data_IF_581391649657
#
_entry.id   IF_581391649657
#
_cell.length_a   1.000
_cell.length_b   1.000
_cell.length_c   1.000
_cell.angle_alpha   90.00
_cell.angle_beta   90.00
_cell.angle_gamma   90.00
#
_symmetry.space_group_name_H-M   'P 1'
#
loop_
_entity.id
_entity.type
_entity.pdbx_description
1 polymer ?
#
# COMPACT_ATOMS: atom_id res chain seq x y z
N UNK A 1 -16.76 13.50 -2.77
CA UNK A 1 -16.95 14.51 -1.54
C UNK A 1 -16.28 15.84 -2.17
N UNK A 2 -17.19 16.83 -2.38
CA UNK A 2 -17.03 18.10 -2.77
C UNK A 2 -16.07 19.01 -1.98
N UNK A 3 -15.76 20.02 -2.55
CA UNK A 3 -14.90 20.77 -1.71
C UNK A 3 -15.44 21.26 -0.49
N UNK A 4 -16.90 21.54 -1.01
CA UNK A 4 -17.77 21.90 -0.16
C UNK A 4 -17.98 21.13 1.86
N UNK A 5 -17.69 19.81 1.46
CA UNK A 5 -17.81 19.47 2.56
C UNK A 5 -16.24 18.68 3.46
N UNK A 6 -15.42 19.10 2.90
CA UNK A 6 -14.07 19.75 3.82
C UNK A 6 -14.31 20.93 4.01
N UNK A 7 -14.96 22.23 3.35
CA UNK A 7 -14.81 23.56 4.33
C UNK A 7 -15.73 23.45 4.84
N UNK A 8 -16.87 22.72 4.98
CA UNK A 8 -17.81 22.74 6.19
C UNK A 8 -17.42 21.99 7.23
N UNK A 9 -15.80 21.32 7.36
CA UNK A 9 -15.56 20.38 8.42
C UNK A 9 -14.50 21.65 9.15
N UNK A 10 -13.92 22.67 8.49
CA UNK A 10 -13.23 23.48 9.46
C UNK A 10 -11.95 23.28 9.38
N UNK A 11 -11.14 24.08 9.39
CA UNK A 11 -9.37 23.93 10.02
C UNK A 11 -8.89 23.49 11.12
N UNK A 12 -9.07 22.16 10.71
CA UNK A 12 -8.19 20.88 11.96
C UNK A 12 -10.18 20.21 12.11
N UNK A 13 -10.16 19.38 11.13
CA UNK A 13 -10.92 18.66 11.55
C UNK A 13 -10.88 17.36 12.28
N UNK A 14 -11.15 16.82 13.05
CA UNK A 14 -11.33 15.42 14.58
C UNK A 14 -12.41 15.06 14.33
N UNK A 15 -12.23 13.47 13.24
CA UNK A 15 -13.38 12.49 12.87
C UNK A 15 -12.81 11.34 14.13
N UNK A 16 -13.35 10.82 14.60
CA UNK A 16 -13.36 9.60 15.43
C UNK A 16 -13.73 8.24 15.21
N UNK A 17 -13.06 7.31 15.17
CA UNK A 17 -13.39 6.01 14.45
C UNK A 17 -13.49 4.77 16.02
N UNK A 18 -14.16 4.12 15.76
CA UNK A 18 -13.62 2.75 17.06
C UNK A 18 -12.75 2.34 16.60
N UNK A 19 -11.69 1.25 17.51
CA UNK A 19 -10.57 1.46 16.82
C UNK A 19 -10.99 -0.53 17.80
N UNK A 20 -10.54 -0.93 16.82
CA UNK A 20 -10.90 -2.73 17.13
C UNK A 20 -9.74 -3.78 17.26
N UNK A 21 -8.86 -3.21 17.55
CA UNK A 21 -7.84 -3.56 18.01
C UNK A 21 -7.17 -3.66 18.92
N UNK A 22 -7.33 -4.14 20.49
CA UNK A 22 -6.54 -4.18 21.46
C UNK A 22 -5.44 -5.17 21.80
N UNK A 23 -4.15 -4.88 21.54
CA UNK A 23 -3.35 -5.91 22.48
C UNK A 23 -2.51 -6.85 21.61
N UNK A 24 -2.90 -6.33 19.87
CA UNK A 24 -1.87 -7.35 19.06
C UNK A 24 -0.92 -6.69 18.10
N UNK A 25 0.61 -6.61 18.49
CA UNK A 25 1.54 -6.54 17.65
C UNK A 25 1.99 -7.31 17.29
N UNK A 26 1.31 -8.07 16.52
CA UNK A 26 1.76 -9.26 15.90
C UNK A 26 1.17 -9.30 14.48
N UNK A 27 1.72 -9.51 13.39
CA UNK A 27 1.14 -8.97 12.18
C UNK A 27 1.17 -10.77 11.51
N UNK A 28 0.41 -11.44 11.24
CA UNK A 28 0.19 -12.42 10.60
C UNK A 28 0.68 -12.51 9.32
N UNK A 29 0.97 -11.90 8.53
CA UNK A 29 1.50 -11.67 7.27
C UNK A 29 2.06 -10.20 6.34
N UNK A 30 2.68 -10.26 5.88
CA UNK A 30 3.20 -8.77 4.80
C UNK A 30 2.43 -9.15 3.82
N UNK A 31 1.75 -8.67 2.88
CA UNK A 31 1.14 -8.74 1.82
C UNK A 31 1.48 -7.88 0.87
N UNK A 32 2.68 -8.01 -0.18
CA UNK A 32 3.41 -7.12 -1.35
C UNK A 32 2.28 -7.44 -2.39
N UNK A 33 1.96 -6.21 -3.17
CA UNK A 33 1.22 -6.38 -3.82
C UNK A 33 1.30 -5.04 -5.25
N UNK A 34 1.32 -5.33 -6.64
CA UNK A 34 1.27 -4.41 -7.85
C UNK A 34 0.62 -2.91 -7.07
N UNK A 35 1.03 -1.68 -7.41
CA UNK A 35 0.30 -0.63 -7.19
C UNK A 35 -0.72 -0.28 -8.12
N UNK A 36 -1.98 -0.58 -8.00
CA UNK A 36 -2.84 -0.21 -8.66
C UNK A 36 -4.11 -0.40 -8.37
N UNK A 37 -5.55 0.13 -8.35
CA UNK A 37 -6.66 -0.08 -8.31
C UNK A 37 -7.48 -1.02 -8.62
N UNK A 38 -7.42 -1.76 -9.58
CA UNK A 38 -7.66 -3.09 -10.63
C UNK A 38 -7.69 -4.04 -9.67
N UNK A 39 -6.89 -4.30 -8.97
CA UNK A 39 -6.86 -5.71 -7.83
C UNK A 39 -6.66 -5.33 -6.63
N UNK A 40 -6.49 -4.23 -5.89
CA UNK A 40 -6.56 -4.19 -4.57
C UNK A 40 -7.05 -4.75 -3.89
N UNK A 41 -8.68 -4.35 -3.97
CA UNK A 41 -9.89 -5.04 -3.14
C UNK A 41 -10.25 -6.60 -3.46
N UNK A 42 -9.59 -6.92 -4.62
CA UNK A 42 -9.63 -8.40 -4.83
C UNK A 42 -8.60 -9.75 -4.27
N UNK A 43 -7.08 -8.94 -4.41
CA UNK A 43 -5.98 -8.81 -3.12
C UNK A 43 -6.46 -9.24 -2.23
N UNK A 44 -6.91 -8.28 -1.26
CA UNK A 44 -7.44 -8.18 0.13
C UNK A 44 -8.20 -9.01 0.25
N UNK A 45 -9.03 -9.23 -0.35
CA UNK A 45 -10.20 -9.98 -0.34
C UNK A 45 -10.03 -11.47 0.05
N UNK A 46 -8.76 -11.65 -0.93
CA UNK A 46 -8.26 -13.21 -1.31
C UNK A 46 -7.67 -13.59 -0.27
N UNK A 47 -6.71 -12.32 0.59
CA UNK A 47 -6.11 -12.82 1.56
C UNK A 47 -6.78 -13.10 3.09
N UNK A 48 -7.66 -12.36 3.27
CA UNK A 48 -8.63 -12.34 4.21
C UNK A 48 -9.50 -13.30 4.11
N UNK A 49 -9.87 -13.54 3.22
CA UNK A 49 -11.56 -14.77 3.03
C UNK A 49 -10.95 -16.00 2.72
N UNK A 50 -9.89 -16.07 1.69
CA UNK A 50 -9.31 -17.54 0.97
C UNK A 50 -8.08 -18.05 1.64
N UNK A 51 -7.34 -16.95 2.14
CA UNK A 51 -5.90 -17.43 2.69
C UNK A 51 -6.40 -17.41 4.25
N UNK A 52 -7.20 -16.87 4.92
CA UNK A 52 -7.30 -16.49 6.28
C UNK A 52 -7.04 -15.67 7.31
N UNK A 53 -5.88 -15.23 6.44
CA UNK A 53 -5.05 -14.14 7.09
C UNK A 53 -5.57 -12.86 7.65
N UNK A 54 -5.75 -12.81 9.36
CA UNK A 54 -6.70 -11.40 9.75
C UNK A 54 -6.16 -9.85 10.03
N UNK A 55 -4.78 -10.60 10.86
CA UNK A 55 -3.68 -9.55 11.17
C UNK A 55 -2.72 -9.19 9.80
N UNK A 56 -2.97 -8.53 9.00
CA UNK A 56 -1.67 -7.95 7.75
C UNK A 56 -1.50 -7.20 7.67
N UNK A 57 -0.31 -6.57 6.83
CA UNK A 57 -0.23 -5.20 6.21
C UNK A 57 -0.18 -5.51 4.92
N UNK A 58 -0.18 -4.13 3.87
CA UNK A 58 -0.34 -4.28 2.92
C UNK A 58 0.81 -3.16 1.80
N UNK A 59 1.63 -3.47 0.86
CA UNK A 59 2.46 -2.44 0.28
C UNK A 59 2.57 -2.81 -1.18
N UNK A 60 2.06 -2.28 -1.45
CA UNK A 60 1.47 -1.15 -2.75
C UNK A 60 3.10 -0.85 -3.59
N UNK A 61 4.29 -1.35 -3.99
CA UNK A 61 5.59 -1.01 -4.18
C UNK A 61 5.29 -1.27 -5.85
N UNK A 62 5.43 -0.12 -6.22
CA UNK A 62 5.79 -0.63 -8.42
C UNK A 62 6.51 -1.82 -8.72
N UNK A 63 6.25 -2.99 -9.17
CA UNK A 63 7.78 -3.56 -9.63
C UNK A 63 8.55 -4.11 -8.40
N UNK A 64 7.33 -4.68 -7.15
CA UNK A 64 8.06 -5.08 -6.20
C UNK A 64 8.90 -6.00 -6.56
N UNK A 65 8.98 -7.17 -7.08
CA UNK A 65 9.75 -8.38 -7.35
C UNK A 65 10.96 -7.92 -7.88
N UNK A 66 10.84 -6.92 -9.02
CA UNK A 66 12.44 -6.11 -10.09
C UNK A 66 13.01 -6.13 -8.60
N UNK A 67 12.39 -4.70 -8.03
CA UNK A 67 12.94 -3.76 -7.13
C UNK A 67 13.79 -4.80 -6.08
N UNK A 68 12.76 -5.75 -5.17
CA UNK A 68 13.44 -6.70 -4.17
C UNK A 68 15.30 -7.29 -5.21
N UNK A 69 14.90 -8.39 -6.27
CA UNK A 69 15.91 -8.37 -7.17
C UNK A 69 16.81 -7.53 -7.60
N UNK A 70 16.39 -6.17 -8.26
CA UNK A 70 17.69 -5.03 -8.14
C UNK A 70 18.27 -4.58 -6.69
N UNK A 71 17.93 -5.01 -5.40
CA UNK A 71 18.73 -4.71 -3.82
C UNK A 71 18.22 -3.14 -3.53
N UNK A 72 17.03 -2.94 -4.41
CA UNK A 72 16.28 -1.56 -3.73
C UNK A 72 16.23 -1.38 -2.54
N UNK A 73 17.09 -0.91 -1.54
CA UNK A 73 17.09 -0.21 -0.64
C UNK A 73 15.94 -0.02 0.47
N UNK A 74 14.94 1.04 0.08
CA UNK A 74 13.94 1.35 0.38
C UNK A 74 12.71 -0.07 0.78
N UNK A 75 13.29 -1.21 -0.46
CA UNK A 75 12.09 -1.99 -0.34
C UNK A 75 13.06 -3.30 1.40
N UNK A 76 14.17 -3.62 0.80
CA UNK A 76 14.74 -4.23 2.02
C UNK A 76 14.71 -3.61 3.17
N UNK A 77 14.71 -2.31 3.41
CA UNK A 77 14.48 -1.52 4.66
C UNK A 77 12.86 -2.04 5.17
N UNK A 78 12.17 -1.81 4.18
CA UNK A 78 10.44 -2.28 4.93
C UNK A 78 10.49 -3.22 4.87
N UNK A 79 10.77 -4.67 4.34
CA UNK A 79 11.09 -5.86 4.88
C UNK A 79 11.61 -5.88 6.00
N UNK A 80 12.85 -5.26 6.10
CA UNK A 80 13.39 -4.90 7.39
C UNK A 80 12.36 -5.24 8.80
N UNK A 81 11.94 -3.68 8.48
CA UNK A 81 11.15 -3.28 9.63
C UNK A 81 9.99 -4.20 9.75
N UNK A 82 9.60 -5.14 8.94
CA UNK A 82 7.94 -5.63 8.82
C UNK A 82 8.64 -7.01 9.96
N UNK A 83 9.97 -7.27 9.05
CA UNK A 83 10.32 -8.69 10.13
C UNK A 83 10.59 -7.97 11.48
N UNK A 84 11.31 -7.71 11.63
CA UNK A 84 11.68 -7.01 13.21
C UNK A 84 10.82 -6.53 13.96
N UNK A 85 10.08 -5.12 13.37
CA UNK A 85 8.96 -4.60 14.48
C UNK A 85 7.71 -5.48 14.55
N UNK A 86 7.53 -5.86 13.62
CA UNK A 86 5.66 -6.39 13.54
C UNK A 86 5.94 -8.50 13.87
N UNK A 87 7.02 -8.74 13.94
CA UNK A 87 7.56 -10.04 14.36
C UNK A 87 6.97 -10.93 13.03
N UNK A 88 6.68 -10.39 11.86
CA UNK A 88 6.33 -11.10 10.61
C UNK A 88 7.27 -12.46 9.89
N UNK A 89 6.28 -13.78 10.31
CA UNK A 89 7.09 -14.78 9.73
C UNK A 89 6.66 -15.39 8.41
N UNK A 90 5.71 -14.57 7.46
CA UNK A 90 5.05 -14.72 6.43
C UNK A 90 4.98 -13.88 5.38
N UNK A 91 5.44 -13.98 4.55
CA UNK A 91 5.04 -12.96 3.10
C UNK A 91 3.71 -13.97 2.31
N UNK A 92 3.28 -12.95 1.68
CA UNK A 92 2.13 -13.32 0.45
C UNK A 92 2.52 -12.10 -0.77
N UNK A 93 3.39 -12.86 -1.78
CA UNK A 93 3.71 -11.61 -2.79
C UNK A 93 3.21 -12.13 -3.71
N UNK A 94 1.99 -10.69 -3.97
CA UNK A 94 1.38 -11.09 -5.41
C UNK A 94 2.48 -10.04 -6.23
N UNK A 95 2.09 -11.17 -7.41
CA UNK A 95 2.59 -9.61 -8.94
C UNK A 95 1.18 -9.96 -10.25
N UNK A 96 1.26 -9.31 -10.65
CA UNK A 96 -0.02 -9.47 -11.87
C UNK A 96 0.76 -9.06 -12.96
N UNK A 97 -0.01 -9.00 -14.23
CA UNK A 97 0.26 -8.89 -15.53
C UNK A 97 -0.18 -7.21 -15.68
N UNK A 98 0.67 -6.31 -16.46
CA UNK A 98 0.31 -5.00 -16.68
C UNK A 98 -0.81 -4.49 -17.32
N UNK A 99 -1.72 -4.46 -16.41
CA UNK A 99 -3.35 -4.37 -16.75
C UNK A 99 -3.18 -3.20 -17.20
N UNK A 100 -2.54 -1.67 -17.27
CA UNK A 100 -2.16 -0.35 -17.60
C UNK A 100 -2.13 -0.67 -19.32
N UNK A 101 -1.98 -1.54 -20.02
CA UNK A 101 -2.05 -1.79 -21.47
C UNK A 101 -2.92 -2.91 -22.17
N UNK A 102 -4.09 -2.98 -21.78
CA UNK A 102 -4.96 -3.95 -22.35
C UNK A 102 -4.62 -5.49 -23.14
N UNK A 103 -3.71 -5.99 -21.88
CA UNK A 103 -2.87 -7.38 -22.67
C UNK A 103 -1.98 -7.20 -23.35
N UNK A 104 -1.49 -6.15 -24.30
CA UNK A 104 -0.46 -5.78 -24.88
C UNK A 104 0.52 -5.18 -24.21
N UNK A 105 1.64 -5.11 -23.64
CA UNK A 105 3.09 -4.13 -23.89
C UNK A 105 3.84 -4.52 -25.50
N UNK A 106 4.23 -3.91 -25.75
CA UNK A 106 4.70 -4.13 -27.28
C UNK A 106 6.06 -4.86 -26.98
N UNK A 107 6.40 -5.04 -25.72
CA UNK A 107 7.83 -6.08 -25.36
C UNK A 107 7.52 -7.36 -25.37
N UNK A 108 6.26 -8.39 -25.39
CA UNK A 108 5.68 -9.34 -25.25
C UNK A 108 4.69 -9.65 -26.58
N UNK A 109 5.37 -10.94 -27.24
CA UNK A 109 4.97 -11.63 -28.52
C UNK A 109 3.50 -11.81 -28.18
N UNK A 110 3.13 -12.52 -27.14
CA UNK A 110 1.94 -12.92 -26.68
C UNK A 110 1.78 -13.22 -25.04
N UNK A 111 0.67 -13.52 -24.99
CA UNK A 111 -0.01 -13.83 -23.02
C UNK A 111 0.84 -14.47 -22.43
N UNK A 112 1.47 -15.49 -22.97
CA UNK A 112 2.04 -17.29 -22.61
C UNK A 112 3.86 -16.31 -21.75
N UNK A 113 4.51 -15.69 -22.74
CA UNK A 113 5.74 -15.20 -22.96
C UNK A 113 5.88 -13.51 -21.48
N UNK A 114 4.45 -12.85 -21.42
CA UNK A 114 4.67 -12.00 -20.65
C UNK A 114 4.13 -12.50 -18.87
N UNK A 115 3.28 -13.48 -18.57
CA UNK A 115 3.02 -14.61 -18.19
C UNK A 115 4.22 -15.21 -17.57
N UNK A 116 5.60 -15.70 -18.34
CA UNK A 116 6.52 -16.41 -17.66
C UNK A 116 7.60 -15.86 -17.06
N UNK A 117 7.33 -14.35 -17.77
CA UNK A 117 8.37 -13.19 -17.71
C UNK A 117 8.31 -12.65 -15.85
N UNK A 118 6.56 -12.38 -15.71
CA UNK A 118 6.56 -11.70 -14.45
C UNK A 118 6.73 -13.11 -13.31
N UNK A 119 6.45 -14.65 -13.75
CA UNK A 119 6.32 -15.24 -12.76
C UNK A 119 7.57 -15.77 -12.47
N UNK A 120 8.72 -16.04 -13.81
CA UNK A 120 10.31 -15.89 -13.61
C UNK A 120 10.65 -14.57 -11.96
N UNK A 121 10.32 -13.49 -12.89
CA UNK A 121 10.46 -11.93 -11.66
C UNK A 121 10.04 -12.52 -10.27
N UNK A 122 8.72 -13.43 -10.31
CA UNK A 122 7.89 -13.74 -8.62
C UNK A 122 8.72 -14.29 -7.80
N UNK A 123 9.48 -15.32 -8.75
CA UNK A 123 9.71 -17.02 -8.12
C UNK A 123 11.35 -15.94 -7.96
N UNK A 124 11.97 -15.43 -8.19
CA UNK A 124 13.44 -14.91 -8.36
C UNK A 124 13.62 -14.01 -6.64
N UNK A 125 12.07 -13.02 -6.71
CA UNK A 125 11.97 -12.17 -5.32
C UNK A 125 11.80 -13.20 -4.58
N UNK A 126 11.35 -14.19 -4.58
CA UNK A 126 10.84 -15.02 -3.28
C UNK A 126 12.27 -15.76 -2.86
N UNK A 127 13.16 -16.25 -3.98
CA UNK A 127 14.23 -16.79 -3.60
C UNK A 127 15.69 -16.24 -2.99
N UNK A 128 15.23 -14.47 -3.04
CA UNK A 128 16.32 -13.68 -2.68
C UNK A 128 15.70 -12.78 -0.88
N UNK A 129 14.24 -13.15 -1.17
CA UNK A 129 13.30 -13.15 0.52
C UNK A 129 14.64 -13.94 1.60
N UNK A 130 14.01 -15.56 0.76
CA UNK A 130 13.92 -16.69 1.96
C UNK A 130 15.87 -16.50 1.80
N UNK A 131 16.82 -15.93 1.04
CA UNK A 131 18.29 -15.72 0.81
C UNK A 131 18.29 -14.70 2.45
N UNK A 132 17.71 -13.51 2.28
CA UNK A 132 17.80 -12.55 3.42
C UNK A 132 17.14 -13.23 4.96
N UNK A 133 16.19 -13.78 5.08
CA UNK A 133 15.32 -14.28 5.98
C UNK A 133 14.33 -15.75 5.57
N UNK A 134 15.62 -16.56 5.86
CA UNK A 134 15.47 -18.12 5.81
C UNK A 134 14.52 -18.54 6.35
N UNK A 135 14.35 -18.14 7.93
CA UNK A 135 12.85 -19.12 8.42
C UNK A 135 11.48 -18.26 8.03
N UNK A 136 11.34 -17.21 6.68
CA UNK A 136 10.08 -17.02 6.42
C UNK A 136 9.26 -17.76 5.55
N UNK A 137 8.42 -17.68 5.57
CA UNK A 137 6.83 -18.56 4.62
C UNK A 137 6.51 -17.21 3.87
N UNK A 138 7.33 -18.03 2.17
CA UNK A 138 6.93 -16.75 1.19
C UNK A 138 6.26 -17.61 0.19
N UNK A 139 4.81 -16.84 0.18
CA UNK A 139 3.58 -17.55 -0.65
C UNK A 139 4.05 -16.71 -1.99
N UNK A 140 3.88 -17.40 -2.99
CA UNK A 140 4.29 -16.58 -4.00
C UNK A 140 2.88 -16.22 -4.98
N UNK A 141 2.17 -15.81 -5.32
CA UNK A 141 0.65 -15.33 -5.92
C UNK A 141 0.58 -14.99 -7.41
N UNK A 142 0.43 -15.37 -8.15
CA UNK A 142 0.30 -14.72 -9.54
C UNK A 142 -1.15 -14.15 -10.08
N UNK A 143 -1.41 -13.17 -10.41
CA UNK A 143 -2.60 -12.60 -10.65
C UNK A 143 -2.69 -11.98 -12.23
N UNK A 144 -3.35 -12.36 -13.16
CA UNK A 144 -4.04 -12.38 -13.97
C UNK A 144 -5.53 -12.33 -14.67
N UNK A 145 -5.86 -11.47 -16.27
CA UNK A 145 -6.96 -11.58 -16.31
C UNK A 145 -7.25 -12.92 -17.17
N UNK A 146 -8.86 -13.24 -17.04
CA UNK A 146 -9.32 -14.55 -18.28
C UNK A 146 -9.01 -13.21 -20.14
N UNK A 147 -9.12 -14.09 -20.85
CA UNK A 147 -9.03 -13.51 -22.21
C UNK A 147 -10.28 -12.38 -22.42
N UNK A 148 -11.23 -12.91 -21.84
CA UNK A 148 -12.42 -11.72 -22.02
C UNK A 148 -12.17 -10.56 -21.36
N UNK A 149 -11.17 -10.69 -19.91
CA UNK A 149 -11.50 -9.76 -19.59
C UNK A 149 -12.61 -9.28 -18.34
N UNK A 150 -13.14 -10.75 -17.88
CA UNK A 150 -13.73 -11.03 -17.27
C UNK A 150 -14.10 -11.45 -15.88
N UNK A 151 -12.70 -12.17 -15.89
CA UNK A 151 -12.50 -12.91 -14.28
C UNK A 151 -10.89 -12.68 -14.06
N UNK A 152 -10.76 -12.19 -12.94
CA UNK A 152 -9.20 -12.03 -12.23
C UNK A 152 -9.12 -13.60 -11.60
N UNK A 153 -7.99 -14.10 -12.20
CA UNK A 153 -7.24 -15.16 -12.15
C UNK A 153 -5.89 -15.48 -11.05
N UNK A 154 -6.22 -15.66 -9.99
CA UNK A 154 -4.60 -15.68 -8.91
C UNK A 154 -4.53 -17.73 -9.02
N UNK A 155 -2.81 -17.18 -8.79
CA UNK A 155 -2.60 -18.49 -8.93
C UNK A 155 -1.10 -18.78 -8.05
N UNK A 156 -1.27 -19.24 -6.84
CA UNK A 156 -0.16 -19.87 -5.68
C UNK A 156 0.25 -20.66 -7.08
N UNK A 157 2.19 -20.52 -6.94
CA UNK A 157 3.20 -20.84 -7.54
C UNK A 157 3.87 -21.20 -6.78
N UNK A 158 3.76 -22.70 -6.96
CA UNK A 158 5.14 -23.43 -6.09
C UNK A 158 6.58 -23.46 -6.45
N UNK A 159 7.14 -24.47 -5.93
CA UNK A 159 9.09 -23.99 -6.06
C UNK A 159 9.29 -24.69 -7.30
N UNK A 160 8.52 -26.00 -7.55
CA UNK A 160 8.68 -26.83 -8.95
C UNK A 160 7.99 -26.55 -10.14
N UNK A 161 7.26 -24.90 -10.06
CA UNK A 161 6.65 -24.10 -11.34
C UNK A 161 4.98 -24.54 -11.11
N UNK A 162 4.39 -25.61 -10.22
CA UNK A 162 2.87 -25.71 -10.46
C UNK A 162 2.50 -24.66 -10.09
N UNK A 163 1.10 -24.24 -10.94
CA UNK A 163 0.52 -23.00 -10.61
C UNK A 163 -1.17 -23.69 -10.25
N UNK A 164 -1.80 -22.98 -8.40
CA UNK A 164 -2.88 -23.77 -8.10
C UNK A 164 -3.45 -22.72 -8.14
N UNK A 165 -4.90 -22.74 -9.24
CA UNK A 165 -5.52 -21.61 -9.02
C UNK A 165 -6.35 -22.02 -7.60
N UNK A 166 -6.03 -20.36 -6.69
CA UNK A 166 -6.70 -20.21 -5.71
C UNK A 166 -8.28 -19.08 -5.43
N UNK A 167 -8.36 -18.42 -6.16
CA UNK A 167 -9.39 -17.46 -6.28
C UNK A 167 -9.42 -17.09 -7.92
N UNK A 168 -10.92 -16.76 -7.86
CA UNK A 168 -12.18 -16.14 -9.20
C UNK A 168 -12.40 -14.99 -9.09
N UNK A 169 -12.00 -14.04 -8.66
CA UNK A 169 -13.14 -13.07 -8.36
C UNK A 169 -13.57 -12.29 -9.83
N UNK A 170 -15.30 -11.96 -10.23
CA UNK A 170 -15.58 -11.37 -11.01
C UNK A 170 -15.00 -10.25 -11.46
N UNK A 171 -14.47 -9.66 -12.45
CA UNK A 171 -13.55 -8.36 -12.84
C UNK A 171 -14.48 -7.21 -13.05
N UNK A 172 -14.98 -6.36 -11.55
CA UNK A 172 -15.63 -5.55 -12.13
C UNK A 172 -15.38 -3.79 -13.06
N UNK A 173 -14.41 -3.64 -13.24
CA UNK A 173 -13.77 -2.68 -13.82
C UNK A 173 -13.20 -2.54 -15.25
N UNK A 174 -13.85 -3.83 -16.10
CA UNK A 174 -13.81 -3.66 -17.52
C UNK A 174 -13.83 -2.10 -18.16
N UNK A 175 -12.73 -1.18 -18.34
CA UNK A 175 -12.94 -0.07 -18.80
C UNK A 175 -12.76 1.16 -17.73
N UNK A 176 -12.37 1.17 -16.72
CA UNK A 176 -12.34 1.80 -15.39
C UNK A 176 -10.69 1.81 -15.77
N UNK A 177 -9.92 2.50 -15.97
CA UNK A 177 -8.52 2.75 -15.85
C UNK A 177 -8.65 3.89 -14.97
N UNK A 178 -9.33 4.56 -13.97
CA UNK A 178 -9.54 5.97 -13.49
C UNK A 178 -9.59 5.86 -11.92
N UNK A 179 -8.65 6.19 -11.09
CA UNK A 179 -8.59 6.32 -9.60
C UNK A 179 -7.85 7.78 -9.23
N UNK A 180 -9.19 8.43 -8.72
CA UNK A 180 -9.24 10.07 -9.07
C UNK A 180 -8.18 10.35 -7.49
N UNK A 181 -8.27 9.06 -7.16
CA UNK A 181 -7.74 9.36 -4.87
C UNK A 181 -6.74 8.22 -4.96
N UNK A 182 -5.26 8.98 -4.23
CA UNK A 182 -4.36 7.83 -3.77
C UNK A 182 -4.41 8.09 -2.28
N UNK A 183 -3.98 7.13 -1.33
CA UNK A 183 -3.32 7.35 -0.12
C UNK A 183 -2.09 6.65 0.06
N UNK A 184 -1.52 7.93 0.69
CA UNK A 184 0.30 7.34 1.04
C UNK A 184 -0.24 7.31 2.71
N UNK A 185 0.54 6.18 3.00
CA UNK A 185 0.13 5.83 3.94
C UNK A 185 1.35 4.63 4.88
N UNK A 186 1.67 4.89 5.80
CA UNK A 186 2.71 4.54 6.61
C UNK A 186 2.61 2.50 6.86
N UNK A 187 3.25 2.04 6.95
CA UNK A 187 2.92 0.38 6.91
C UNK A 187 2.98 -0.23 8.33
N UNK A 188 1.70 0.25 8.53
CA UNK A 188 1.20 0.00 9.97
C UNK A 188 0.10 -0.63 9.95
N UNK A 189 0.21 -2.07 10.56
CA UNK A 189 -0.54 -3.28 10.00
C UNK A 189 -2.37 -2.68 11.52
N UNK A 190 -2.05 -2.34 12.34
CA UNK A 190 -3.01 -1.78 13.46
C UNK A 190 -4.09 -0.91 12.95
N UNK A 191 -3.77 -0.28 12.10
CA UNK A 191 -4.93 0.58 11.82
C UNK A 191 -5.26 0.53 10.51
N UNK A 192 -5.38 -0.61 9.95
CA UNK A 192 -5.53 -0.54 8.43
C UNK A 192 -6.56 -0.64 8.21
N UNK A 193 -7.49 -1.25 8.93
CA UNK A 193 -9.22 -1.86 8.49
C UNK A 193 -9.90 -0.35 8.47
N UNK A 194 -9.35 0.40 9.75
CA UNK A 194 -9.68 1.66 9.91
C UNK A 194 -9.70 2.65 8.98
N UNK A 195 -8.57 2.53 8.71
CA UNK A 195 -7.76 4.37 7.80
C UNK A 195 -8.91 3.68 6.42
N UNK A 196 -8.91 2.48 5.76
CA UNK A 196 -9.59 2.43 4.60
C UNK A 196 -11.23 2.80 5.01
N UNK A 197 -11.52 2.18 6.33
CA UNK A 197 -12.91 3.05 6.63
C UNK A 197 -13.27 3.73 6.67
N UNK A 198 -12.04 4.91 6.99
CA UNK A 198 -11.99 6.52 7.32
C UNK A 198 -12.18 6.83 5.93
N UNK A 199 -11.45 6.19 4.62
CA UNK A 199 -11.20 7.07 3.36
C UNK A 199 -12.44 6.93 2.64
N UNK A 200 -13.02 5.70 3.13
CA UNK A 200 -13.84 5.65 2.08
C UNK A 200 -15.63 6.24 2.89
N UNK A 201 -15.59 6.12 4.24
CA UNK A 201 -16.85 6.33 4.92
C UNK A 201 -16.95 8.18 5.48
N UNK A 202 -15.46 8.36 5.75
CA UNK A 202 -15.69 9.96 6.51
C UNK A 202 -15.30 10.82 5.61
N UNK A 203 -14.10 10.26 4.47
CA UNK A 203 -13.41 11.29 3.47
C UNK A 203 -14.75 10.96 1.70
N UNK A 204 -15.44 9.72 1.84
CA UNK A 204 -15.77 10.05 0.67
C UNK A 204 -15.22 9.46 -0.21
N UNK A 205 -14.20 8.60 -0.13
CA UNK A 205 -13.40 7.63 -1.61
C UNK A 205 -13.59 6.23 -1.54
N UNK A 206 -14.43 6.21 -2.47
CA UNK A 206 -15.05 4.33 -2.71
C UNK A 206 -14.01 3.62 -3.53
N UNK A 207 -13.32 4.41 -3.88
CA UNK A 207 -11.75 4.10 -5.02
C UNK A 207 -10.90 4.55 -4.76
N UNK A 208 -9.83 3.56 -4.11
CA UNK A 208 -8.35 4.70 -4.32
C UNK A 208 -7.04 3.59 -4.39
N UNK A 209 -6.24 4.45 -4.52
CA UNK A 209 -5.30 3.39 -4.55
C UNK A 209 -4.71 3.00 -3.32
N UNK A 210 -4.15 2.48 -2.93
CA UNK A 210 -3.02 2.47 -1.71
C UNK A 210 -1.63 2.50 -2.47
N UNK A 211 -0.11 3.76 -1.12
CA UNK A 211 0.77 3.45 -1.52
C UNK A 211 1.49 3.31 -0.39
N UNK A 212 1.46 1.88 0.46
CA UNK A 212 2.20 1.98 1.28
C UNK A 212 3.76 1.75 1.37
N UNK A 213 4.31 3.03 2.16
CA UNK A 213 5.98 2.64 2.79
C UNK A 213 6.40 3.10 4.10
N UNK A 214 7.07 2.34 4.92
CA UNK A 214 7.91 2.66 6.37
C UNK A 214 7.92 4.20 6.59
N UNK A 215 7.27 5.09 7.51
CA UNK A 215 7.11 6.26 7.51
C UNK A 215 6.25 7.25 6.40
N UNK A 216 5.04 6.31 5.77
CA UNK A 216 4.85 7.04 4.78
C UNK A 216 5.39 8.24 3.79
N UNK A 217 5.40 9.57 3.97
CA UNK A 217 6.01 10.27 3.55
C UNK A 217 7.61 10.31 3.28
N UNK A 218 8.19 9.24 4.57
CA UNK A 218 9.76 9.91 4.47
C UNK A 218 10.51 9.53 3.68
N UNK A 219 9.83 8.20 2.96
CA UNK A 219 11.22 7.78 1.51
C UNK A 219 11.07 9.07 0.43
N UNK A 220 10.11 9.10 0.25
CA UNK A 220 10.50 10.37 -0.74
C UNK A 220 10.82 11.60 -0.05
N UNK A 221 10.76 12.51 0.77
CA UNK A 221 11.52 12.95 1.35
C UNK A 221 12.87 12.80 1.53
N UNK A 222 13.44 11.73 1.45
CA UNK A 222 14.67 11.31 1.54
C UNK A 222 14.91 10.76 0.22
N UNK A 223 14.54 11.13 -0.90
CA UNK A 223 14.79 10.98 -2.49
C UNK A 223 14.44 9.63 -2.85
N UNK A 224 13.79 8.60 -2.21
CA UNK A 224 13.63 7.21 -2.70
C UNK A 224 13.18 7.50 -4.23
N UNK A 225 13.48 6.91 -5.10
CA UNK A 225 13.21 6.92 -6.25
C UNK A 225 11.97 6.26 -6.67
N UNK A 226 11.77 5.00 -6.12
CA UNK A 226 11.04 3.75 -5.71
C UNK A 226 9.70 4.32 -5.15
N UNK A 227 9.65 5.60 -4.12
CA UNK A 227 8.43 6.08 -3.81
C UNK A 227 7.70 6.92 -4.84
N UNK A 228 8.70 8.04 -5.23
CA UNK A 228 8.57 9.14 -6.01
C UNK A 228 7.65 8.12 -7.52
N UNK A 229 8.27 7.01 -8.16
CA UNK A 229 7.45 5.98 -9.62
C UNK A 229 6.03 6.01 -8.94
N UNK A 230 5.73 5.47 -7.70
CA UNK A 230 4.34 4.91 -7.05
C UNK A 230 3.89 6.18 -7.07
N UNK A 231 3.93 7.87 -6.66
CA UNK A 231 3.15 8.55 -6.86
C UNK A 231 2.95 9.17 -8.52
N UNK A 232 3.98 8.48 -9.73
CA UNK A 232 3.77 9.07 -10.90
C UNK A 232 3.09 7.89 -11.50
N UNK A 233 2.90 6.86 -10.66
CA UNK A 233 2.02 5.78 -11.53
C UNK A 233 0.28 6.51 -11.47
N UNK A 234 0.48 6.53 -10.37
CA UNK A 234 -0.64 7.25 -9.79
C UNK A 234 -1.57 8.57 -10.44
N UNK A 235 -0.49 9.30 -10.73
CA UNK A 235 -1.17 11.02 -11.25
C UNK A 235 -0.65 10.51 -12.53
N UNK A 236 0.02 10.07 -13.11
CA UNK A 236 0.58 10.33 -14.94
C UNK A 236 -0.33 9.41 -15.67
N UNK A 237 -0.49 8.17 -14.92
CA UNK A 237 -0.92 7.07 -15.33
C UNK A 237 -2.72 6.77 -15.27
N UNK A 238 -2.78 6.55 -14.03
CA UNK A 238 -4.32 6.10 -13.25
C UNK A 238 -5.14 7.55 -13.32
N UNK A 239 -4.37 8.71 -13.47
CA UNK A 239 -5.60 10.09 -13.74
C UNK A 239 -5.90 11.08 -12.24
N UNK A 240 -4.94 10.43 -11.00
CA UNK A 240 -5.17 10.37 -9.51
C UNK A 240 -5.33 12.31 -9.71
N UNK A 241 -6.34 12.90 -9.04
CA UNK A 241 -6.64 14.35 -8.64
C UNK A 241 -6.53 15.00 -7.30
N UNK A 242 -6.10 13.95 -6.50
CA UNK A 242 -5.95 13.86 -5.37
C UNK A 242 -4.87 12.68 -4.35
N UNK A 243 -4.01 13.44 -3.73
CA UNK A 243 -3.40 12.78 -2.98
C UNK A 243 -3.69 12.86 -1.41
N UNK A 244 -3.65 11.85 0.16
CA UNK A 244 -4.10 11.90 1.28
C UNK A 244 -2.66 11.38 1.61
N UNK A 245 -2.02 12.51 2.33
CA UNK A 245 -0.90 12.09 3.40
C UNK A 245 -1.25 11.66 4.66
N UNK A 246 -1.39 10.36 4.93
CA UNK A 246 -1.73 9.29 6.25
C UNK A 246 -0.48 9.41 6.95
N UNK A 247 -0.53 9.90 8.04
CA UNK A 247 0.76 9.44 9.12
C UNK A 247 -0.09 9.07 10.01
N UNK A 248 0.87 8.72 11.16
CA UNK A 248 0.18 8.06 12.25
C UNK A 248 1.73 8.28 13.50
N UNK A 249 1.07 8.74 14.84
CA UNK A 249 1.33 8.64 16.64
C UNK A 249 2.04 7.22 15.92
N UNK A 250 3.42 7.00 17.08
CA UNK A 250 3.95 6.28 17.39
C UNK A 250 4.48 4.92 16.17
N UNK A 251 4.88 6.00 15.25
CA UNK A 251 5.22 5.55 13.91
C UNK A 251 7.14 4.93 13.92
N UNK A 252 7.41 3.93 14.11
CA UNK A 252 8.61 3.04 13.91
C UNK A 252 9.20 3.54 13.04
N UNK A 253 8.86 3.82 12.03
CA UNK A 253 10.11 4.36 10.94
C UNK A 253 10.68 5.81 11.48
N UNK A 254 9.70 6.92 12.00
CA UNK A 254 10.34 7.91 12.13
C UNK A 254 11.11 8.15 13.54
N UNK A 255 10.42 6.63 14.74
CA UNK A 255 11.23 6.73 15.96
C UNK A 255 12.48 6.60 15.67
N UNK A 256 13.53 6.07 14.14
CA UNK A 256 14.67 5.81 14.18
C UNK A 256 15.38 7.27 13.58
N UNK A 257 14.84 8.57 13.24
CA UNK A 257 15.50 9.11 12.84
C UNK A 257 14.89 10.16 14.18
N UNK A 258 14.43 10.24 14.73
CA UNK A 258 13.80 11.05 16.16
C UNK A 258 13.72 10.43 17.58
N UNK A 259 13.58 10.87 18.55
CA UNK A 259 13.54 10.26 19.74
C UNK A 259 12.65 11.44 20.35
N UNK A 260 11.42 11.64 20.46
CA UNK A 260 10.25 12.17 20.67
C UNK A 260 10.56 12.11 22.83
N UNK A 261 10.90 10.92 22.98
CA UNK A 261 11.29 10.47 24.79
C UNK A 261 9.31 10.62 25.25
N UNK A 262 8.51 10.33 24.75
CA UNK A 262 7.07 10.07 24.55
C UNK A 262 6.33 12.08 24.55
N UNK A 263 7.27 12.73 24.52
CA UNK A 263 6.39 13.94 23.94
C UNK A 263 5.76 13.44 22.37
N UNK A 264 4.21 13.37 22.97
CA UNK A 264 3.27 13.32 21.34
C UNK A 264 2.80 14.75 21.09
N UNK A 265 3.31 15.63 21.60
CA UNK A 265 3.10 17.10 20.93
C UNK A 265 3.98 17.19 20.01
N UNK A 266 5.25 17.10 20.18
CA UNK A 266 6.45 16.93 19.47
C UNK A 266 6.23 15.80 18.54
N UNK A 267 5.89 15.21 18.63
CA UNK A 267 5.80 13.82 17.39
C UNK A 267 4.89 14.15 16.72
N UNK A 268 3.57 14.90 17.12
CA UNK A 268 2.41 15.34 16.16
C UNK A 268 3.26 16.13 15.10
N UNK A 269 4.06 17.84 15.84
CA UNK A 269 4.38 18.60 15.05
C UNK A 269 5.61 18.17 14.34
N UNK A 270 6.56 17.10 13.94
CA UNK A 270 7.56 16.53 13.56
C UNK A 270 6.31 16.08 12.55
N UNK A 271 5.18 15.16 12.24
CA UNK A 271 4.85 14.27 11.36
C UNK A 271 3.73 15.70 10.90
N UNK A 272 3.65 16.43 11.20
CA UNK A 272 2.72 17.62 10.44
C UNK A 272 3.97 18.14 9.29
N UNK A 273 4.56 18.89 10.06
CA UNK A 273 5.98 19.75 9.28
C UNK A 273 6.73 18.50 7.92
N UNK A 274 6.48 17.13 8.46
CA UNK A 274 7.51 16.39 7.36
C UNK A 274 5.84 16.18 6.24
N UNK A 275 4.25 15.94 6.98
CA UNK A 275 3.63 15.83 5.24
C UNK A 275 3.39 17.29 4.77
N UNK A 276 3.84 18.70 5.17
CA UNK A 276 4.00 19.72 4.39
C UNK A 276 4.77 19.83 4.06
N UNK A 277 5.79 19.46 4.29
CA UNK A 277 7.15 19.74 3.01
C UNK A 277 6.91 18.05 2.22
N UNK A 278 6.26 17.21 2.18
CA UNK A 278 6.00 16.92 1.29
C UNK A 278 4.70 16.70 0.44
N UNK A 279 3.92 17.81 0.77
CA UNK A 279 2.98 18.23 -0.17
C UNK A 279 3.46 19.81 -0.97
N UNK A 280 4.63 19.94 -0.64
CA UNK A 280 5.20 21.49 -1.52
C UNK A 280 6.10 20.68 -2.71
N UNK A 281 6.68 19.28 -2.15
CA UNK A 281 7.45 18.51 -3.57
C UNK A 281 6.81 18.19 -4.51
N UNK A 282 5.05 17.36 -3.64
CA UNK A 282 4.26 16.75 -4.31
C UNK A 282 3.55 18.22 -5.79
N UNK A 283 2.93 19.34 -5.32
CA UNK A 283 2.58 20.20 -5.90
C UNK A 283 3.27 21.20 -6.71
N UNK A 284 4.87 21.11 -6.19
CA UNK A 284 5.61 21.53 -7.42
C UNK A 284 5.73 20.50 -8.68
N UNK A 285 5.18 19.39 -8.46
CA UNK A 285 5.62 17.77 -9.61
C UNK A 285 4.26 17.84 -10.27
N UNK A 286 3.29 18.27 -9.36
CA UNK A 286 1.56 18.10 -9.69
C UNK A 286 1.12 19.01 -9.44
N UNK A 287 1.00 20.39 -10.08
CA UNK A 287 0.63 21.74 -9.75
C UNK A 287 -1.16 20.84 -9.35
N UNK A 288 -2.04 20.36 -10.23
CA UNK A 288 -3.12 20.45 -10.05
C UNK A 288 -3.65 18.55 -9.28
N UNK A 289 -3.00 18.68 -8.56
CA UNK A 289 -3.26 17.48 -7.20
C UNK A 289 -3.73 18.26 -6.11
N UNK A 290 -5.02 18.08 -6.15
CA UNK A 290 -5.38 18.15 -4.49
C UNK A 290 -4.49 17.19 -3.12
N UNK A 291 -4.02 17.94 -1.99
CA UNK A 291 -3.42 16.98 -1.12
C UNK A 291 -4.15 17.66 0.14
N UNK A 292 -4.79 16.17 0.96
CA UNK A 292 -4.80 15.99 1.93
C UNK A 292 -3.74 15.67 3.40
N UNK A 293 -3.78 16.63 4.22
CA UNK A 293 -2.87 15.40 5.25
C UNK A 293 -3.74 15.31 6.15
N UNK A 294 -3.59 14.04 6.93
CA UNK A 294 -4.23 13.12 7.72
C UNK A 294 -2.86 12.90 8.85
N UNK A 295 -3.63 13.26 10.15
CA UNK A 295 -2.89 12.91 11.39
C UNK A 295 -3.60 12.15 12.06
N UNK A 296 -2.95 10.43 12.03
CA UNK A 296 -3.76 9.61 12.49
C UNK A 296 -3.08 9.14 14.68
N UNK A 297 -3.81 9.11 15.53
CA UNK A 297 -3.35 8.96 16.85
C UNK A 297 -4.41 7.92 17.56
N UNK A 298 -4.10 7.11 18.56
CA UNK A 298 -4.88 6.33 19.11
C UNK A 298 -5.14 7.42 20.42
N UNK A 299 -6.62 7.28 20.97
CA UNK A 299 -6.85 7.51 21.88
C UNK A 299 -8.10 6.75 23.36
N UNK A 300 -8.27 7.24 24.21
CA UNK A 300 -9.11 6.50 24.99
C UNK A 300 -8.64 5.47 24.57
N UNK A 301 -7.20 5.22 25.71
CA UNK A 301 -6.52 3.86 26.04
C UNK A 301 -6.61 3.00 25.11
N UNK A 302 -6.59 3.32 23.69
CA UNK A 302 -5.83 2.30 22.83
C UNK A 302 -7.47 1.81 22.41
N UNK A 303 -8.59 2.35 22.62
CA UNK A 303 -9.64 1.63 22.05
C UNK A 303 -10.68 2.70 20.56
N UNK A 304 -10.08 3.79 20.66
CA UNK A 304 -10.44 4.75 19.09
C UNK A 304 -9.20 5.17 18.97
N UNK A 305 -9.22 5.39 17.27
CA UNK A 305 -8.73 6.47 16.48
C UNK A 305 -9.31 7.58 16.05
N UNK A 306 -8.38 8.59 16.27
CA UNK A 306 -8.22 9.68 15.97
C UNK A 306 -7.88 10.56 14.76
N UNK A 307 -8.57 10.92 13.48
CA UNK A 307 -8.01 11.40 12.19
C UNK A 307 -8.37 12.90 12.71
N UNK A 308 -7.21 13.59 12.67
CA UNK A 308 -7.24 14.64 12.23
C UNK A 308 -6.68 15.27 10.72
N UNK A 309 -7.52 15.77 10.28
CA UNK A 309 -7.31 16.52 9.01
C UNK A 309 -6.87 17.93 9.41
N UNK A 310 -5.59 18.40 8.52
CA UNK A 310 -5.19 19.72 8.36
C UNK A 310 -4.81 20.23 7.20
N UNK A 311 -4.65 21.38 7.09
CA UNK A 311 -4.01 22.09 5.98
C UNK A 311 -2.59 22.33 5.65
#
# INVERSE_FOLDING_TARGET
MTNEKLDELGGNALITVPFRFKGVNECDAIVTMPPGFFFTKEILDCVEYVLGIKAFDAFAIPAFSKRIVDGSETVLETLEIANKKHRVDKIINFQSVDVHKKGKSDRFSNQQEEDDFHISGLMASKALILKYYPEMEVVSIYVTLSEDHALIRMYEIHDDGTREVIFRPKYRFKGICQCDTAVIRCIEFRNRKEDRSFVRFSLGFDSFGLIGFAGASRPFLKGSKSAWKAISLACNHEGCKRIILMHHADCGAYKKDHDFKGDLVAEEIMHRDEMRKMKEKILEKYPDVEVIMVYVRMIEDFTKLQYVIFE
#
